data_IF_712537028078
#
_entry.id   IF_712537028078
#
_cell.length_a   1.000
_cell.length_b   1.000
_cell.length_c   1.000
_cell.angle_alpha   90.00
_cell.angle_beta   90.00
_cell.angle_gamma   90.00
#
_symmetry.space_group_name_H-M   'P 1'
#
loop_
_entity.id
_entity.type
_entity.pdbx_description
1 polymer ?
#
# COMPACT_ATOMS: atom_id res chain seq x y z
N UNK A 1 -28.71 -6.28 -19.45
CA UNK A 1 -28.03 -6.57 -18.78
C UNK A 1 -27.30 -5.97 -17.69
N UNK A 2 -27.39 -4.90 -16.77
CA UNK A 2 -26.48 -4.32 -16.46
C UNK A 2 -25.27 -4.24 -15.87
N UNK A 3 -24.46 -3.69 -16.14
CA UNK A 3 -22.76 -4.03 -15.68
C UNK A 3 -23.27 -3.87 -14.42
N UNK A 4 -22.84 -4.76 -13.52
CA UNK A 4 -22.57 -4.93 -12.37
C UNK A 4 -21.41 -4.18 -11.85
N UNK A 5 -21.45 -2.87 -11.04
CA UNK A 5 -20.65 -2.20 -10.94
C UNK A 5 -19.35 -2.73 -9.88
N UNK A 6 -18.27 -3.33 -9.81
CA UNK A 6 -17.33 -4.20 -9.12
C UNK A 6 -16.94 -3.49 -8.01
N UNK A 7 -16.94 -3.70 -7.00
CA UNK A 7 -16.77 -3.25 -5.92
C UNK A 7 -15.38 -2.42 -5.31
N UNK A 8 -14.93 -2.02 -5.04
CA UNK A 8 -13.10 -1.20 -5.04
C UNK A 8 -12.41 -2.52 -4.34
N UNK A 9 -13.29 -3.48 -3.35
CA UNK A 9 -12.36 -4.62 -2.83
C UNK A 9 -12.40 -5.61 -3.56
N UNK A 10 -13.32 -5.75 -4.40
CA UNK A 10 -13.04 -6.83 -5.46
C UNK A 10 -12.00 -6.76 -6.46
N UNK A 11 -11.87 -4.94 -6.88
CA UNK A 11 -10.98 -4.75 -7.65
C UNK A 11 -9.59 -4.54 -7.41
N UNK A 12 -9.67 -4.67 -5.84
CA UNK A 12 -7.98 -4.50 -5.05
C UNK A 12 -7.92 -6.48 -5.41
N UNK A 13 -9.00 -7.50 -4.72
CA UNK A 13 -8.10 -8.46 -4.63
C UNK A 13 -8.01 -9.20 -6.27
N UNK A 14 -8.53 -8.53 -7.14
CA UNK A 14 -8.22 -9.36 -8.91
C UNK A 14 -6.86 -8.47 -9.13
N UNK A 15 -6.49 -7.12 -8.64
CA UNK A 15 -5.38 -6.64 -9.13
C UNK A 15 -3.99 -7.02 -8.14
N UNK A 16 -4.11 -7.51 -7.04
CA UNK A 16 -3.80 -8.25 -5.66
C UNK A 16 -3.12 -9.58 -6.17
N UNK A 17 -4.23 -10.12 -6.56
CA UNK A 17 -4.35 -11.62 -7.75
C UNK A 17 -3.65 -11.78 -8.45
N UNK A 18 -3.32 -10.30 -10.08
CA UNK A 18 -2.69 -10.44 -11.03
C UNK A 18 -1.36 -10.28 -10.75
N UNK A 19 -0.43 -10.00 -9.42
CA UNK A 19 0.89 -10.17 -9.11
C UNK A 19 1.19 -11.05 -8.43
N UNK A 20 0.62 -12.14 -8.37
CA UNK A 20 1.39 -13.75 -7.92
C UNK A 20 2.03 -14.24 -8.85
N UNK A 21 2.17 -13.98 -10.16
CA UNK A 21 3.40 -14.58 -10.58
C UNK A 21 4.94 -13.95 -10.10
N UNK A 22 4.42 -12.29 -10.25
CA UNK A 22 5.35 -11.11 -10.03
C UNK A 22 5.91 -11.88 -8.64
N UNK A 23 5.42 -11.55 -7.21
CA UNK A 23 5.01 -12.30 -6.31
C UNK A 23 6.11 -13.71 -5.87
N UNK A 24 5.87 -14.42 -6.74
CA UNK A 24 6.68 -15.79 -6.24
C UNK A 24 7.84 -15.73 -7.27
N UNK A 25 8.46 -14.83 -7.82
CA UNK A 25 9.73 -14.78 -8.58
C UNK A 25 10.63 -13.72 -7.91
N UNK A 26 9.84 -13.18 -6.65
CA UNK A 26 10.66 -12.50 -5.87
C UNK A 26 11.03 -13.41 -4.75
N UNK A 27 12.42 -12.98 -3.99
CA UNK A 27 12.86 -13.81 -2.37
C UNK A 27 12.00 -13.72 -1.25
N UNK A 28 11.73 -14.69 -0.49
CA UNK A 28 11.04 -14.56 0.40
C UNK A 28 10.66 -13.77 1.10
N UNK A 29 12.10 -12.92 1.72
CA UNK A 29 12.38 -11.55 1.94
C UNK A 29 11.06 -10.31 1.33
N UNK A 30 11.21 -10.52 0.45
CA UNK A 30 10.80 -9.50 -0.46
C UNK A 30 9.28 -10.02 -1.40
N UNK A 31 8.95 -10.91 -1.05
CA UNK A 31 7.50 -11.37 -1.03
C UNK A 31 6.58 -10.82 0.30
N UNK A 32 7.26 -11.33 1.40
CA UNK A 32 6.93 -10.51 2.69
C UNK A 32 6.62 -8.68 2.66
N UNK A 33 7.55 -8.34 2.21
CA UNK A 33 7.24 -6.69 1.87
C UNK A 33 6.15 -6.32 0.63
N UNK A 34 6.02 -7.45 -0.29
CA UNK A 34 5.42 -7.23 -1.30
C UNK A 34 3.68 -7.21 -0.35
N UNK A 35 3.51 -8.51 0.21
CA UNK A 35 2.08 -8.60 1.32
C UNK A 35 1.80 -7.83 2.11
N UNK A 36 3.00 -6.95 2.76
CA UNK A 36 3.03 -5.84 3.50
C UNK A 36 2.15 -4.52 2.98
N UNK A 37 3.18 -4.35 2.12
CA UNK A 37 2.67 -3.07 0.99
C UNK A 37 1.20 -2.94 0.54
N UNK A 38 0.78 -4.36 0.18
CA UNK A 38 -0.84 -4.44 -0.39
C UNK A 38 -1.69 -4.39 0.89
N UNK A 39 -1.42 -5.17 2.21
CA UNK A 39 -2.23 -4.88 3.11
C UNK A 39 -2.40 -3.34 3.93
N UNK A 40 -1.10 -2.78 3.81
CA UNK A 40 -0.97 -1.46 3.90
C UNK A 40 -1.61 -0.19 2.72
N UNK A 41 -1.76 -1.02 1.76
CA UNK A 41 -3.07 -0.25 0.78
C UNK A 41 -4.39 -0.50 1.21
N UNK A 42 -4.91 -1.69 1.81
CA UNK A 42 -6.25 -2.02 2.10
C UNK A 42 -6.70 -1.31 2.62
N UNK A 43 -6.47 -0.51 3.68
CA UNK A 43 -6.22 0.93 4.98
C UNK A 43 -7.29 1.84 4.38
N UNK A 44 -7.03 2.13 2.99
CA UNK A 44 -7.26 3.06 2.19
C UNK A 44 -8.39 2.86 1.07
N UNK A 45 -8.79 1.69 1.04
CA UNK A 45 -9.89 1.05 0.06
C UNK A 45 -11.35 2.22 0.22
N UNK A 46 -11.86 2.66 1.43
CA UNK A 46 -12.95 3.62 1.56
C UNK A 46 -12.56 5.44 0.42
N UNK A 47 -11.53 5.65 0.65
CA UNK A 47 -10.79 6.97 0.28
C UNK A 47 -10.66 6.37 -0.98
N UNK A 48 -10.10 5.11 -1.44
CA UNK A 48 -9.71 4.83 -3.55
C UNK A 48 -11.20 4.58 -4.37
N UNK A 49 -12.14 4.83 -3.36
CA UNK A 49 -13.23 4.66 -4.12
C UNK A 49 -14.06 5.81 -4.33
N UNK A 50 -13.43 6.92 -4.13
CA UNK A 50 -13.65 8.70 -4.59
C UNK A 50 -12.78 8.63 -5.58
N UNK A 51 -11.84 8.13 -6.18
CA UNK A 51 -11.07 8.03 -6.53
C UNK A 51 -11.56 7.82 -7.86
N UNK A 52 -12.21 8.15 -8.90
CA UNK A 52 -13.14 7.72 -9.90
C UNK A 52 -12.52 7.81 -11.37
N UNK A 53 -11.55 9.15 -11.39
CA UNK A 53 -10.32 8.64 -12.60
C UNK A 53 -9.19 8.52 -12.59
N UNK A 54 -8.90 7.85 -11.38
CA UNK A 54 -7.84 7.45 -11.79
C UNK A 54 -7.76 5.97 -12.35
N UNK A 55 -6.40 5.25 -12.45
CA UNK A 55 -6.97 3.05 -12.71
C UNK A 55 -6.48 2.97 -11.08
N UNK A 56 -7.60 1.71 -10.83
CA UNK A 56 -7.67 1.33 -9.22
C UNK A 56 -6.09 1.13 -9.23
N UNK A 57 -5.36 0.61 -9.47
CA UNK A 57 -4.15 0.41 -9.16
C UNK A 57 -3.45 1.50 -8.65
N UNK A 58 -3.28 2.40 -10.09
CA UNK A 58 -2.38 3.47 -9.65
C UNK A 58 -2.82 4.16 -8.21
N UNK A 59 -4.22 3.90 -7.65
CA UNK A 59 -4.86 4.61 -6.39
C UNK A 59 -4.23 3.69 -5.41
N UNK A 60 -4.56 2.68 -5.49
CA UNK A 60 -3.57 1.40 -4.74
C UNK A 60 -2.11 1.73 -4.35
N UNK A 61 -0.78 2.14 -5.59
CA UNK A 61 0.15 2.33 -5.37
C UNK A 61 0.22 3.39 -4.72
N UNK A 62 -0.57 4.58 -5.11
CA UNK A 62 -1.13 5.94 -4.03
C UNK A 62 -0.85 5.67 -3.02
N UNK A 63 -1.67 4.44 -2.24
CA UNK A 63 -1.89 4.54 -0.91
C UNK A 63 -0.29 3.90 -0.47
N UNK A 64 0.23 2.58 -1.16
CA UNK A 64 1.34 2.31 -0.72
C UNK A 64 2.30 3.84 -0.55
N UNK A 65 2.50 4.41 -1.26
CA UNK A 65 3.28 5.69 -1.18
C UNK A 65 3.29 6.18 0.19
N UNK A 66 1.89 6.48 0.17
CA UNK A 66 1.64 7.68 1.65
C UNK A 66 1.46 6.59 3.07
N UNK A 67 1.60 5.55 2.83
CA UNK A 67 1.80 4.72 4.20
C UNK A 67 2.96 5.01 4.13
N UNK A 68 3.82 4.29 3.24
CA UNK A 68 5.35 4.86 3.14
C UNK A 68 6.12 5.76 3.11
N UNK A 69 5.24 7.01 3.04
CA UNK A 69 6.01 8.36 3.28
C UNK A 69 5.72 8.35 5.03
N UNK A 70 4.39 8.21 5.25
CA UNK A 70 4.46 8.43 7.07
C UNK A 70 5.33 7.61 7.76
N UNK A 71 5.59 6.26 7.41
CA UNK A 71 6.76 5.92 8.32
C UNK A 71 7.83 6.43 8.04
N UNK A 72 8.67 6.50 7.13
CA UNK A 72 9.52 7.44 6.75
C UNK A 72 9.74 8.65 7.04
N UNK A 73 8.71 9.39 7.56
CA UNK A 73 8.57 10.70 8.60
C UNK A 73 8.49 10.17 10.05
N UNK A 74 7.81 9.11 10.59
CA UNK A 74 7.68 8.89 11.96
C UNK A 74 8.96 8.47 12.37
N UNK A 75 10.19 7.49 11.96
CA UNK A 75 11.33 6.83 11.88
C UNK A 75 12.09 8.12 11.90
N UNK A 76 12.14 9.28 10.95
CA UNK A 76 13.32 10.14 11.25
C UNK A 76 13.03 11.02 12.55
N UNK A 77 11.92 11.42 12.90
CA UNK A 77 11.02 11.12 14.03
C UNK A 77 11.96 10.91 15.47
N UNK A 78 11.98 9.86 15.34
CA UNK A 78 12.20 8.98 16.34
C UNK A 78 13.73 8.77 16.16
N UNK A 79 14.27 8.95 15.39
CA UNK A 79 16.17 8.90 15.12
C UNK A 79 16.57 10.32 15.59
N UNK A 80 15.86 11.19 15.35
CA UNK A 80 15.98 12.73 15.89
C UNK A 80 15.79 12.84 17.36
N UNK A 81 14.81 12.37 17.71
CA UNK A 81 14.92 12.28 19.13
C UNK A 81 15.55 11.55 20.09
N UNK A 82 16.07 10.19 19.27
CA UNK A 82 17.11 9.52 19.80
C UNK A 82 18.14 10.39 19.90
N UNK A 83 18.85 10.73 18.68
CA UNK A 83 19.86 11.47 18.67
C UNK A 83 19.79 12.49 20.02
N UNK A 84 18.74 13.54 19.81
CA UNK A 84 18.74 14.41 20.94
C UNK A 84 18.79 13.62 22.45
N UNK A 85 18.19 12.66 22.77
CA UNK A 85 18.49 11.76 24.43
C UNK A 85 19.92 11.89 24.14
N UNK A 86 20.81 11.09 23.44
CA UNK A 86 22.27 10.67 23.31
C UNK A 86 23.27 11.93 23.50
N UNK A 87 22.49 12.90 23.37
CA UNK A 87 23.41 13.93 23.44
C UNK A 87 23.63 15.01 24.76
N UNK A 88 22.16 14.83 25.18
CA UNK A 88 21.84 15.26 26.62
C UNK A 88 22.50 14.31 27.51
#
# INVERSE_FOLDING_TARGET
MGRTVTSITQTFLKERAAFARFRRALRSSDQQVLDDLFASAQKHLAAASYASHALPFETFLLAMLLEEHKEVVRLRQEIAELRHALHQ
#
